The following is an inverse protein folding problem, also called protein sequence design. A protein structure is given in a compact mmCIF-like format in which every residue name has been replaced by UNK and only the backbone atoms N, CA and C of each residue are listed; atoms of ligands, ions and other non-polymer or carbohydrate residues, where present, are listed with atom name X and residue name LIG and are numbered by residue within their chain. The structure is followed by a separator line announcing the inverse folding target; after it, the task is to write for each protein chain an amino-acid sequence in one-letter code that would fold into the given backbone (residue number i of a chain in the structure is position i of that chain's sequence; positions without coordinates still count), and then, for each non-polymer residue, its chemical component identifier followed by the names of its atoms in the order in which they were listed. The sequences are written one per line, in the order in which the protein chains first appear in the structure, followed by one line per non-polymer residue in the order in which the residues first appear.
data_IF_732024129831
#
_entry.id   IF_732024129831
#
_cell.length_a   1.000
_cell.length_b   1.000
_cell.length_c   1.000
_cell.angle_alpha   90.00
_cell.angle_beta   90.00
_cell.angle_gamma   90.00
#
_symmetry.space_group_name_H-M   'P 1'
#
loop_
_entity.id
_entity.type
_entity.pdbx_description
1 polymer ?
#
# COMPACT_ATOMS: atom_id res chain seq x y z
N UNK A 1 25.94 -4.11 26.75
CA UNK A 1 24.91 -4.44 25.80
C UNK A 1 23.98 -4.34 25.69
N UNK A 2 23.11 -4.07 24.88
CA UNK A 2 21.57 -2.89 24.74
C UNK A 2 20.76 -3.93 24.72
N UNK A 3 19.75 -4.49 25.71
CA UNK A 3 18.96 -5.73 25.97
C UNK A 3 17.57 -5.64 25.12
N UNK A 4 17.22 -4.52 24.49
CA UNK A 4 16.02 -4.00 23.60
C UNK A 4 16.59 -3.50 22.62
N UNK A 5 15.15 -3.34 21.43
CA UNK A 5 15.43 -2.69 20.43
C UNK A 5 14.97 -1.46 20.82
N UNK A 6 15.93 -0.42 20.32
CA UNK A 6 15.66 1.44 21.07
C UNK A 6 15.00 2.01 19.25
N UNK A 7 13.88 2.63 19.60
CA UNK A 7 13.07 3.13 18.36
C UNK A 7 13.89 4.70 18.59
N UNK A 8 12.90 4.76 17.44
CA UNK A 8 13.18 6.49 17.17
C UNK A 8 12.24 7.53 18.01
N UNK A 9 13.35 8.80 18.39
CA UNK A 9 12.09 9.59 19.00
C UNK A 9 11.33 10.21 18.30
N UNK A 10 10.11 10.74 18.73
CA UNK A 10 8.79 10.84 18.12
C UNK A 10 8.41 12.45 17.40
N UNK A 11 9.67 13.12 18.04
CA UNK A 11 9.78 14.50 17.30
C UNK A 11 10.85 14.44 16.48
N UNK A 12 11.50 13.14 15.56
CA UNK A 12 12.71 13.39 14.99
C UNK A 12 11.87 13.40 13.52
N UNK A 13 12.56 14.61 12.76
CA UNK A 13 12.09 14.68 11.36
C UNK A 13 12.66 13.68 10.73
N UNK A 14 12.25 13.13 9.51
CA UNK A 14 12.95 11.95 8.28
C UNK A 14 12.92 12.70 7.53
N UNK A 15 13.74 12.66 6.03
CA UNK A 15 13.81 12.72 4.99
C UNK A 15 12.87 11.69 3.93
N UNK A 16 12.18 11.93 3.55
CA UNK A 16 11.15 10.84 2.47
C UNK A 16 12.44 10.58 1.34
N UNK A 17 12.37 9.27 0.56
CA UNK A 17 12.95 8.88 0.02
C UNK A 17 12.14 9.74 -1.64
N UNK A 18 12.10 9.61 -2.61
CA UNK A 18 11.56 9.73 -3.58
C UNK A 18 10.30 9.38 -4.30
N UNK A 19 10.37 7.59 -3.83
CA UNK A 19 8.99 7.15 -4.13
C UNK A 19 8.86 6.50 -2.58
N UNK A 20 7.85 6.37 -2.22
CA UNK A 20 7.38 5.62 -0.47
C UNK A 20 7.63 3.97 -0.84
N UNK A 21 7.88 3.44 -2.38
CA UNK A 21 8.10 1.87 -2.25
C UNK A 21 9.65 1.99 -1.67
N UNK A 22 10.70 3.05 -1.93
CA UNK A 22 12.09 2.74 -1.72
C UNK A 22 11.94 3.36 -0.40
N UNK A 23 10.87 3.41 0.95
CA UNK A 23 10.90 3.20 1.95
C UNK A 23 10.02 1.62 2.52
N UNK A 24 9.35 1.25 1.71
CA UNK A 24 9.19 0.17 2.22
C UNK A 24 9.38 -1.17 1.25
N UNK A 25 10.41 -1.88 1.85
CA UNK A 25 11.25 -3.11 1.92
C UNK A 25 9.87 -4.13 0.90
N UNK A 26 10.74 -5.03 0.31
CA UNK A 26 9.94 -6.18 0.21
C UNK A 26 9.47 -7.21 1.25
N UNK A 27 9.88 -7.44 2.57
CA UNK A 27 9.81 -7.76 3.10
C UNK A 27 8.95 -6.93 4.83
N UNK A 28 8.36 -6.03 4.26
CA UNK A 28 7.47 -4.89 5.05
C UNK A 28 6.39 -5.49 4.77
N UNK A 29 5.76 -5.65 6.33
CA UNK A 29 4.48 -6.15 6.62
C UNK A 29 3.26 -5.10 6.13
N UNK A 30 3.69 -4.20 5.74
CA UNK A 30 2.30 -3.22 5.11
C UNK A 30 2.07 -3.68 3.81
N UNK A 31 3.31 -5.00 2.82
CA UNK A 31 3.03 -5.60 1.45
C UNK A 31 1.85 -6.56 1.74
N UNK A 32 1.25 -6.73 2.82
CA UNK A 32 0.29 -8.03 3.03
C UNK A 32 -1.36 -6.72 2.29
N UNK A 33 -1.32 -5.84 2.97
CA UNK A 33 -2.20 -4.78 2.28
C UNK A 33 -2.38 -5.27 0.38
N UNK A 34 -1.55 -4.59 -0.04
CA UNK A 34 -1.17 -4.95 -1.47
C UNK A 34 -1.91 -6.23 -1.67
N UNK A 35 -1.06 -6.99 -1.38
CA UNK A 35 -1.71 -9.03 -1.82
C UNK A 35 -3.10 -8.88 -1.17
N UNK A 36 -3.66 -8.54 -0.04
CA UNK A 36 -4.99 -8.76 0.09
C UNK A 36 -6.01 -7.91 -0.49
N UNK A 37 -5.22 -6.76 -0.95
CA UNK A 37 -6.59 -5.74 -2.32
C UNK A 37 -6.35 -6.85 -3.54
N UNK A 38 -5.05 -6.83 -4.25
CA UNK A 38 -5.41 -7.98 -5.17
C UNK A 38 -5.67 -8.96 -5.25
N UNK A 39 -6.42 -9.65 -4.12
CA UNK A 39 -7.01 -10.71 -4.16
C UNK A 39 -8.50 -10.38 -4.01
N UNK A 40 -8.75 -9.28 -4.18
CA UNK A 40 -10.47 -9.02 -3.82
C UNK A 40 -11.19 -9.02 -4.80
N UNK A 41 -12.39 -9.79 -4.95
CA UNK A 41 -13.22 -9.55 -6.12
C UNK A 41 -14.25 -8.13 -5.46
N UNK A 42 -13.68 -7.09 -6.20
CA UNK A 42 -14.41 -5.55 -6.10
C UNK A 42 -16.07 -6.03 -6.60
N UNK A 43 -16.03 -6.27 -7.52
CA UNK A 43 -17.31 -6.98 -8.53
C UNK A 43 -17.97 -7.12 -7.30
N UNK A 44 -17.90 -8.80 -6.50
CA UNK A 44 -18.62 -9.31 -5.63
C UNK A 44 -19.22 -8.77 -4.72
N UNK A 45 -18.09 -7.61 -4.33
CA UNK A 45 -18.53 -7.09 -2.97
C UNK A 45 -19.54 -5.74 -3.32
N UNK A 46 -19.64 -5.53 -4.36
CA UNK A 46 -20.75 -4.82 -5.25
C UNK A 46 -20.28 -3.65 -5.39
N UNK A 47 -18.86 -3.13 -5.45
CA UNK A 47 -18.03 -1.66 -5.67
C UNK A 47 -18.57 -1.28 -6.76
N UNK A 48 -18.75 0.00 -7.48
CA UNK A 48 -18.66 0.40 -8.75
C UNK A 48 -17.69 0.79 -9.49
N UNK A 49 -17.27 0.90 -10.44
CA UNK A 49 -16.95 1.11 -11.78
C UNK A 49 -15.80 0.12 -11.88
N UNK A 50 -15.92 -0.54 -11.07
CA UNK A 50 -14.97 -1.59 -11.15
C UNK A 50 -14.97 -2.49 -12.97
N UNK A 51 -16.21 -2.69 -13.72
CA UNK A 51 -15.98 -3.30 -14.81
C UNK A 51 -16.00 -1.67 -15.70
N UNK A 52 -14.91 -1.27 -16.61
CA UNK A 52 -15.07 0.21 -17.60
C UNK A 52 -15.84 0.06 -18.55
N UNK A 53 -16.30 1.08 -19.09
CA UNK A 53 -17.58 1.46 -20.04
C UNK A 53 -16.86 0.47 -21.10
N UNK A 54 -17.37 0.39 -22.40
CA UNK A 54 -16.81 -0.21 -23.55
C UNK A 54 -16.16 0.88 -24.34
N UNK A 55 -17.25 2.25 -24.33
CA UNK A 55 -16.57 3.13 -24.68
C UNK A 55 -16.01 4.53 -23.76
N UNK A 56 -15.04 4.69 -22.69
CA UNK A 56 -14.20 5.21 -21.97
C UNK A 56 -13.37 5.65 -21.18
N UNK A 57 -12.66 6.37 -20.11
CA UNK A 57 -11.55 6.08 -19.74
C UNK A 57 -11.38 4.93 -18.83
N UNK A 58 -10.16 4.44 -18.74
CA UNK A 58 -10.19 2.90 -18.40
C UNK A 58 -10.07 3.13 -16.69
N UNK A 59 -10.77 2.06 -15.97
CA UNK A 59 -11.09 2.28 -14.78
C UNK A 59 -9.68 2.09 -13.75
N UNK A 60 -9.52 3.17 -12.72
CA UNK A 60 -8.48 3.30 -11.94
C UNK A 60 -8.25 1.32 -11.34
N UNK A 61 -6.79 1.46 -11.57
CA UNK A 61 -6.37 0.11 -11.02
C UNK A 61 -6.42 0.57 -9.29
N UNK A 62 -7.18 -0.35 -8.51
CA UNK A 62 -6.92 -0.45 -7.02
C UNK A 62 -5.85 -0.31 -6.42
#
# INVERSE_FOLDING_TARGET
MKRFIQGEHRTQGTLLPEHLDDYITEQNPVRVVDVFVDELDLAKFGFGGVVPSETGRPSYHP
#
